data_IF_897759709807
#
_entry.id   IF_897759709807
#
_cell.length_a   1.000
_cell.length_b   1.000
_cell.length_c   1.000
_cell.angle_alpha   90.00
_cell.angle_beta   90.00
_cell.angle_gamma   90.00
#
_symmetry.space_group_name_H-M   'P 1'
#
loop_
_entity.id
_entity.type
_entity.pdbx_description
1 polymer ?
#
# COMPACT_ATOMS: atom_id res chain seq x y z
N UNK A 1 26.15 0.96 10.89
CA UNK A 1 26.21 1.82 9.36
C UNK A 1 26.84 3.06 9.29
N UNK A 2 27.68 3.17 9.79
CA UNK A 2 28.46 4.57 9.61
C UNK A 2 28.29 5.65 9.30
N UNK A 3 28.67 6.97 10.14
CA UNK A 3 28.10 8.32 9.23
C UNK A 3 28.47 8.56 7.64
N UNK A 4 29.55 7.79 7.05
CA UNK A 4 29.94 8.39 5.74
C UNK A 4 28.82 7.70 4.94
N UNK A 5 29.09 6.42 5.07
CA UNK A 5 27.86 5.39 4.37
C UNK A 5 26.36 5.73 4.52
N UNK A 6 25.73 6.67 5.58
CA UNK A 6 24.94 7.20 5.48
C UNK A 6 24.45 8.41 4.64
N UNK A 7 25.74 9.68 4.96
CA UNK A 7 26.02 10.64 4.10
C UNK A 7 25.93 10.31 2.49
N UNK A 8 26.30 9.50 2.36
CA UNK A 8 26.09 8.57 0.78
C UNK A 8 25.24 8.90 0.04
N UNK A 9 24.05 7.87 0.91
CA UNK A 9 22.86 7.96 0.45
C UNK A 9 22.10 9.09 0.49
N UNK A 10 22.04 9.68 1.36
CA UNK A 10 21.39 11.05 1.35
C UNK A 10 22.44 12.10 0.30
N UNK A 11 22.91 12.27 -0.10
CA UNK A 11 23.76 12.88 -1.09
C UNK A 11 23.63 12.28 -2.41
N UNK A 12 23.01 11.02 -2.83
CA UNK A 12 22.88 10.95 -3.93
C UNK A 12 20.98 11.28 -3.83
N UNK A 13 20.47 11.14 -3.24
CA UNK A 13 18.74 10.79 -3.09
C UNK A 13 18.36 12.54 -3.26
N UNK A 14 19.64 13.43 -2.39
CA UNK A 14 19.04 14.41 -2.28
C UNK A 14 19.72 15.04 -4.10
N UNK A 15 20.83 14.74 -4.99
CA UNK A 15 21.18 14.93 -5.98
C UNK A 15 20.50 13.89 -7.26
N UNK A 16 19.84 12.89 -7.38
CA UNK A 16 19.23 12.23 -8.11
C UNK A 16 18.42 12.65 -9.21
N UNK A 17 17.83 11.95 -10.44
CA UNK A 17 16.93 12.42 -11.38
C UNK A 17 15.58 13.21 -10.57
N UNK A 18 15.15 12.09 -9.26
CA UNK A 18 14.01 12.10 -8.44
C UNK A 18 14.67 13.24 -7.49
N UNK A 19 14.98 13.97 -6.91
CA UNK A 19 15.64 14.54 -5.96
C UNK A 19 14.38 14.58 -4.80
N UNK A 20 15.67 14.03 -3.26
CA UNK A 20 14.20 13.64 -2.33
C UNK A 20 15.30 15.28 -1.16
N UNK A 21 13.78 16.26 -1.27
CA UNK A 21 14.14 17.62 -0.02
C UNK A 21 15.25 16.99 1.23
N UNK A 22 16.13 17.70 1.25
CA UNK A 22 17.46 17.37 2.15
C UNK A 22 16.54 17.07 3.80
N UNK A 23 15.86 18.14 3.79
CA UNK A 23 15.77 18.43 5.17
C UNK A 23 14.39 17.29 5.60
N UNK A 24 14.25 15.80 4.62
CA UNK A 24 13.35 15.15 4.41
C UNK A 24 14.06 13.79 4.87
N UNK A 25 15.51 13.92 4.84
CA UNK A 25 16.35 12.81 4.85
C UNK A 25 17.50 12.44 5.31
N UNK A 26 18.33 14.06 5.79
CA UNK A 26 19.44 14.31 6.26
C UNK A 26 20.07 13.67 7.66
N UNK A 27 18.49 13.64 8.68
CA UNK A 27 18.75 13.00 10.09
C UNK A 27 18.56 11.71 9.94
N UNK A 28 19.85 11.47 10.70
CA UNK A 28 20.41 9.68 10.85
C UNK A 28 19.52 9.21 12.02
N UNK A 29 19.92 10.20 13.60
CA UNK A 29 18.44 9.97 14.43
C UNK A 29 17.32 9.61 14.23
N UNK A 30 16.73 10.41 13.62
CA UNK A 30 15.39 10.31 13.15
C UNK A 30 15.06 9.31 12.31
N UNK A 31 14.28 8.08 13.03
CA UNK A 31 14.23 7.09 12.05
C UNK A 31 12.69 7.41 11.15
N UNK A 32 12.29 8.28 11.05
CA UNK A 32 12.12 8.50 9.79
C UNK A 32 12.15 8.83 8.68
N UNK A 33 13.14 9.48 8.52
CA UNK A 33 14.40 10.16 7.81
C UNK A 33 15.12 9.28 7.12
N UNK A 34 15.45 7.72 7.92
CA UNK A 34 15.84 6.56 7.87
C UNK A 34 14.97 5.65 7.08
N UNK A 35 13.60 6.07 7.18
CA UNK A 35 12.56 5.04 6.20
C UNK A 35 12.61 5.37 5.36
N UNK A 36 12.29 6.90 5.08
CA UNK A 36 12.31 7.86 3.44
C UNK A 36 13.62 7.09 2.90
N UNK A 37 14.92 7.20 3.42
CA UNK A 37 15.86 6.85 2.81
C UNK A 37 15.75 5.57 2.37
N UNK A 38 15.55 4.60 3.19
CA UNK A 38 15.50 3.42 3.08
C UNK A 38 14.57 3.12 2.03
N UNK A 39 13.32 2.98 1.79
CA UNK A 39 12.54 3.58 0.48
C UNK A 39 12.38 3.69 -0.70
N UNK A 40 13.00 5.32 -0.94
CA UNK A 40 13.99 6.10 -1.85
C UNK A 40 14.61 4.89 -2.67
N UNK A 41 15.55 4.18 -1.97
CA UNK A 41 16.76 3.39 -2.23
C UNK A 41 15.95 2.37 -2.86
N UNK A 42 15.23 1.80 -2.93
CA UNK A 42 14.25 0.63 -3.05
C UNK A 42 13.44 1.09 -4.29
N UNK A 43 12.62 1.80 -4.30
CA UNK A 43 11.84 2.31 -5.64
C UNK A 43 13.17 2.91 -6.71
N UNK A 44 14.37 3.42 -6.43
CA UNK A 44 15.10 3.50 -7.26
C UNK A 44 15.88 2.16 -7.85
N UNK A 45 15.23 1.09 -7.24
CA UNK A 45 15.85 -0.39 -7.43
C UNK A 45 17.14 -1.05 -6.82
N UNK A 46 17.68 -0.15 -5.93
CA UNK A 46 19.12 -0.25 -5.10
C UNK A 46 18.37 -1.36 -3.67
N UNK A 47 18.35 -2.47 -4.10
CA UNK A 47 17.73 -3.65 -2.90
C UNK A 47 18.33 -3.53 -1.86
N UNK A 48 19.91 -3.67 -2.37
CA UNK A 48 20.83 -4.27 -1.17
C UNK A 48 20.85 -2.64 -0.53
N UNK A 49 21.25 -2.02 -0.78
CA UNK A 49 21.21 -0.09 -0.09
C UNK A 49 19.68 -0.10 0.98
N UNK A 50 18.98 -0.07 0.06
CA UNK A 50 17.63 -0.58 0.89
C UNK A 50 17.41 -1.11 2.11
N UNK A 51 17.81 -2.34 1.78
CA UNK A 51 17.47 -3.65 2.69
C UNK A 51 18.28 -3.00 4.22
N UNK A 52 19.88 -2.35 3.70
CA UNK A 52 20.25 -2.42 5.02
C UNK A 52 20.20 -1.01 5.59
N UNK A 53 19.20 -0.01 4.96
CA UNK A 53 18.91 1.15 5.65
C UNK A 53 17.64 0.77 6.55
N UNK A 54 16.74 0.16 5.64
CA UNK A 54 15.19 -0.17 6.41
C UNK A 54 15.36 -1.15 7.39
N UNK A 55 16.51 -1.93 6.97
CA UNK A 55 16.72 -2.84 8.77
C UNK A 55 16.94 -2.42 9.81
N UNK A 56 17.48 -1.03 10.09
CA UNK A 56 17.50 -0.01 10.93
C UNK A 56 15.95 0.37 11.89
N UNK A 57 15.25 0.16 10.97
CA UNK A 57 13.87 0.54 11.66
C UNK A 57 13.04 -0.54 11.56
N UNK A 58 13.17 -1.49 11.74
CA UNK A 58 12.29 -2.65 12.02
C UNK A 58 12.08 -3.08 13.50
N UNK A 59 12.69 -2.66 14.26
CA UNK A 59 12.97 -2.46 15.70
C UNK A 59 12.40 -1.44 16.50
N UNK A 60 12.14 -0.36 15.66
CA UNK A 60 11.61 0.94 16.31
C UNK A 60 9.74 0.74 16.49
N UNK A 61 9.32 0.80 17.12
CA UNK A 61 7.76 1.15 17.92
C UNK A 61 7.52 2.67 17.63
N UNK A 62 6.74 2.69 16.29
CA UNK A 62 6.26 3.97 16.23
C UNK A 62 5.28 4.72 16.85
N UNK A 63 5.19 6.24 16.97
CA UNK A 63 3.83 6.54 18.06
C UNK A 63 2.95 6.79 16.96
N UNK A 64 1.48 5.65 17.68
CA UNK A 64 0.42 5.48 17.66
C UNK A 64 -0.66 6.34 17.20
N UNK A 65 -0.67 7.85 18.11
CA UNK A 65 -1.03 9.17 18.34
C UNK A 65 -0.50 9.99 17.43
N UNK A 66 0.69 10.09 16.34
CA UNK A 66 1.59 10.98 15.78
C UNK A 66 0.08 11.43 14.90
N UNK A 67 -0.38 12.42 14.55
CA UNK A 67 -1.24 12.81 13.34
C UNK A 67 -0.80 14.14 13.07
N UNK A 68 0.56 13.87 12.18
CA UNK A 68 0.80 15.25 11.70
C UNK A 68 -0.52 16.11 10.48
N UNK A 69 -0.27 17.46 10.55
CA UNK A 69 -1.08 17.95 9.53
C UNK A 69 -0.32 18.08 8.61
N UNK A 70 1.02 17.82 7.65
CA UNK A 70 1.60 17.50 7.06
C UNK A 70 2.54 16.16 6.61
N UNK A 71 2.49 15.42 5.96
CA UNK A 71 3.60 14.37 5.79
C UNK A 71 2.94 13.07 6.50
N UNK A 72 3.43 11.99 5.95
CA UNK A 72 2.87 11.06 7.00
C UNK A 72 3.73 11.03 8.25
N UNK A 73 2.07 9.79 8.91
CA UNK A 73 2.49 10.04 10.33
C UNK A 73 3.60 8.62 10.62
N UNK A 74 4.04 8.74 11.77
CA UNK A 74 5.10 7.54 11.95
C UNK A 74 4.60 5.95 12.04
N UNK A 75 3.22 6.02 11.95
CA UNK A 75 2.33 4.33 11.98
C UNK A 75 2.27 4.16 10.38
N UNK A 76 2.73 5.33 9.46
CA UNK A 76 1.90 5.16 8.28
C UNK A 76 3.52 4.61 7.66
N UNK A 77 4.22 5.27 8.19
CA UNK A 77 6.18 5.28 7.79
C UNK A 77 6.67 3.98 8.60
N UNK A 78 5.88 3.34 9.41
CA UNK A 78 6.81 1.87 9.75
C UNK A 78 5.73 0.92 8.91
N UNK A 79 4.45 1.24 8.66
CA UNK A 79 4.03 0.21 7.83
C UNK A 79 3.87 0.29 6.24
N UNK A 80 4.51 1.53 5.65
CA UNK A 80 4.98 1.22 4.11
C UNK A 80 6.80 0.60 4.43
N UNK A 81 7.33 0.91 5.39
CA UNK A 81 8.58 0.41 5.86
C UNK A 81 8.44 -1.34 5.43
N UNK A 82 7.57 -1.64 6.60
CA UNK A 82 7.27 -3.55 6.82
C UNK A 82 7.03 -4.05 5.49
N UNK A 83 6.32 -3.02 4.67
CA UNK A 83 5.69 -3.80 3.18
C UNK A 83 7.25 -3.71 2.48
N UNK A 84 7.83 -2.97 2.76
CA UNK A 84 8.79 -2.57 0.99
C UNK A 84 9.87 -4.18 1.87
N UNK A 85 9.94 -3.85 2.78
CA UNK A 85 11.08 -4.75 3.63
C UNK A 85 10.07 -7.05 3.13
N UNK A 86 8.75 -6.72 3.40
CA UNK A 86 8.17 -7.65 2.73
C UNK A 86 8.38 -8.22 1.02
N UNK A 87 8.52 -7.31 0.61
CA UNK A 87 8.52 -7.56 -1.35
C UNK A 87 10.28 -7.49 -1.28
N UNK A 88 10.98 -7.06 -0.91
CA UNK A 88 12.44 -7.44 -1.28
C UNK A 88 13.02 -8.77 -0.43
N UNK A 89 12.68 -9.48 0.79
CA UNK A 89 12.57 -10.60 1.72
C UNK A 89 12.03 -11.55 0.55
N UNK A 90 10.79 -11.48 0.08
CA UNK A 90 9.77 -12.14 -0.59
C UNK A 90 10.95 -12.20 -2.31
N UNK A 91 11.26 -11.14 -2.88
CA UNK A 91 12.00 -11.63 -4.48
C UNK A 91 13.45 -11.70 -4.48
N UNK A 92 14.11 -11.88 -3.28
CA UNK A 92 15.71 -12.16 -3.46
C UNK A 92 15.59 -13.17 -2.41
N UNK A 93 14.51 -13.82 -1.22
CA UNK A 93 15.41 -14.49 -0.79
C UNK A 93 14.05 -15.60 -1.09
N UNK A 94 12.91 -15.46 -1.46
CA UNK A 94 11.91 -16.57 -1.21
C UNK A 94 11.28 -16.87 0.09
N UNK A 95 11.86 -16.18 0.95
CA UNK A 95 11.24 -16.20 2.14
C UNK A 95 9.68 -16.03 2.82
N UNK A 96 8.62 -17.34 2.19
CA UNK A 96 7.60 -16.91 2.49
C UNK A 96 7.10 -16.54 4.17
N UNK A 97 7.74 -17.17 4.87
CA UNK A 97 7.47 -16.94 6.31
C UNK A 97 7.78 -15.34 6.87
N UNK A 98 9.41 -14.79 6.26
CA UNK A 98 9.67 -13.97 6.86
C UNK A 98 9.20 -13.13 6.59
N UNK A 99 8.41 -12.83 4.93
CA UNK A 99 7.86 -11.89 4.45
C UNK A 99 6.23 -12.04 4.33
N UNK A 100 5.50 -12.78 5.02
CA UNK A 100 3.95 -12.55 5.57
C UNK A 100 4.55 -12.35 7.21
N UNK A 101 5.47 -12.37 7.68
CA UNK A 101 5.78 -11.89 9.51
C UNK A 101 5.45 -10.36 9.20
N UNK A 102 6.38 -9.97 8.36
CA UNK A 102 6.01 -8.12 8.29
C UNK A 102 5.44 -7.78 7.29
N UNK A 103 4.45 -8.36 6.84
CA UNK A 103 2.78 -8.29 6.21
C UNK A 103 2.08 -8.03 7.00
N UNK A 104 2.26 -9.14 8.60
CA UNK A 104 1.32 -9.34 9.06
C UNK A 104 1.05 -8.33 10.45
N UNK A 105 2.66 -7.93 10.35
CA UNK A 105 2.73 -6.76 11.90
C UNK A 105 2.66 -5.42 11.10
N UNK A 106 2.60 -5.08 9.10
CA UNK A 106 2.25 -4.05 8.47
C UNK A 106 0.37 -3.96 8.70
N UNK A 107 -0.47 -5.22 8.51
CA UNK A 107 -1.83 -5.22 8.42
C UNK A 107 -2.05 -4.81 10.21
N UNK A 108 -1.71 -5.22 11.13
CA UNK A 108 -1.72 -5.26 11.99
C UNK A 108 -1.73 -3.75 12.79
N UNK A 109 -0.64 -2.96 12.23
CA UNK A 109 -0.59 -1.31 12.65
C UNK A 109 -1.45 -0.49 12.02
N UNK A 110 -1.68 -1.26 10.55
CA UNK A 110 -2.66 -0.23 9.95
C UNK A 110 -4.07 -0.49 10.52
N UNK A 111 -4.07 -1.78 11.13
CA UNK A 111 -5.65 -1.51 12.24
C UNK A 111 -6.12 -0.85 13.24
N UNK A 112 -4.50 -0.83 13.64
CA UNK A 112 -4.57 -0.33 14.87
C UNK A 112 -4.47 1.21 15.04
N UNK A 113 -4.44 1.66 13.96
CA UNK A 113 -3.52 2.97 14.17
C UNK A 113 -5.19 4.09 14.09
N UNK A 114 -5.63 4.85 14.47
CA UNK A 114 -6.74 5.80 14.06
C UNK A 114 -7.05 6.47 13.50
N UNK A 115 -6.03 7.60 12.99
CA UNK A 115 -5.99 8.61 11.83
C UNK A 115 -5.81 7.97 10.46
N UNK A 116 -5.86 8.86 10.19
CA UNK A 116 -5.68 9.10 8.75
C UNK A 116 -4.48 8.80 7.79
N UNK A 117 -4.49 7.63 7.01
CA UNK A 117 -3.59 7.42 5.91
C UNK A 117 -3.42 8.18 4.46
N UNK A 118 -2.47 8.63 4.60
CA UNK A 118 -1.84 9.52 3.43
C UNK A 118 -1.49 9.59 1.98
N UNK A 119 -0.97 7.85 1.72
CA UNK A 119 -0.13 7.62 0.52
C UNK A 119 -0.46 6.33 -0.02
N UNK A 120 -1.29 5.35 1.29
CA UNK A 120 -1.33 3.89 0.69
C UNK A 120 -2.70 3.72 0.79
N UNK A 121 -3.32 2.23 0.69
CA UNK A 121 -4.98 1.63 0.98
C UNK A 121 -4.47 0.92 2.42
N UNK A 122 -5.46 0.91 3.14
CA UNK A 122 -4.69 -0.23 4.26
C UNK A 122 -4.69 -1.22 4.00
N UNK A 123 -5.85 -1.86 3.26
CA UNK A 123 -6.18 -3.30 2.95
C UNK A 123 -5.07 -3.66 1.23
N UNK A 124 -3.76 -2.76 1.16
CA UNK A 124 -2.87 -3.24 0.36
C UNK A 124 -1.86 -4.24 0.83
N UNK A 125 -1.60 -3.92 2.14
CA UNK A 125 -0.93 -4.82 3.51
C UNK A 125 -1.55 -6.28 3.13
N UNK A 126 -3.02 -6.35 3.36
CA UNK A 126 -3.57 -8.08 3.18
C UNK A 126 -3.46 -8.76 1.91
N UNK A 127 -3.61 -7.80 0.67
CA UNK A 127 -3.88 -7.77 -0.49
C UNK A 127 -2.46 -8.69 -0.99
N UNK A 128 -1.18 -7.71 -0.71
CA UNK A 128 0.18 -8.10 -0.99
C UNK A 128 0.75 -9.75 -0.28
N UNK A 129 -0.35 -10.17 1.03
CA UNK A 129 -0.10 -11.21 1.86
C UNK A 129 -0.63 -12.23 1.04
N UNK A 130 -1.88 -11.81 0.41
CA UNK A 130 -2.66 -12.84 -0.55
C UNK A 130 -1.66 -13.43 -1.91
N UNK A 131 -1.05 -12.29 -1.94
CA UNK A 131 -0.05 -12.56 -3.41
C UNK A 131 0.89 -13.15 -2.98
N UNK A 132 1.83 -13.09 -1.75
CA UNK A 132 2.94 -13.98 -1.35
C UNK A 132 2.15 -15.29 -0.96
N UNK A 133 1.25 -15.71 -0.58
CA UNK A 133 0.65 -17.25 -0.44
C UNK A 133 0.35 -18.14 -1.61
N UNK A 134 -0.24 -16.81 -3.00
CA UNK A 134 -0.46 -17.80 -4.09
C UNK A 134 0.49 -18.06 -4.99
N UNK A 135 2.06 -16.79 -5.01
CA UNK A 135 3.21 -17.14 -5.73
C UNK A 135 3.82 -18.11 -4.58
N UNK A 136 3.91 -18.76 -3.47
CA UNK A 136 4.22 -19.28 -2.83
C UNK A 136 3.44 -20.89 -3.05
N UNK A 137 2.44 -20.91 -3.77
CA UNK A 137 2.26 -22.34 -4.41
C UNK A 137 1.00 -22.50 -3.27
N UNK A 138 0.52 -21.69 -2.80
CA UNK A 138 -0.40 -21.74 -1.22
C UNK A 138 -2.03 -21.00 -1.59
N UNK A 139 -2.59 -21.10 -3.14
CA UNK A 139 -3.17 -20.33 -2.99
C UNK A 139 -4.64 -20.33 -2.97
N UNK A 140 -5.13 -21.92 -2.82
CA UNK A 140 -6.66 -22.16 -2.23
C UNK A 140 -6.02 -21.32 -0.20
N UNK A 141 -5.52 -21.23 0.31
CA UNK A 141 -5.39 -20.66 1.23
C UNK A 141 -5.45 -18.94 1.12
N UNK A 142 -4.85 -18.74 0.16
CA UNK A 142 -5.20 -16.94 0.08
C UNK A 142 -6.53 -16.85 -0.68
N UNK A 143 -6.96 -17.37 -1.00
CA UNK A 143 -8.44 -17.55 -1.54
C UNK A 143 -9.62 -17.72 0.00
N UNK A 144 -9.06 -18.57 0.77
CA UNK A 144 -10.09 -18.73 2.12
C UNK A 144 -9.85 -17.55 2.59
N UNK A 145 -8.50 -16.89 2.94
CA UNK A 145 -8.26 -15.99 3.44
C UNK A 145 -9.00 -14.67 3.28
N UNK A 146 -8.92 -14.56 1.98
CA UNK A 146 -9.92 -13.45 1.32
C UNK A 146 -11.22 -13.95 1.23
N UNK A 147 -11.61 -14.87 1.31
CA UNK A 147 -13.27 -15.09 1.49
C UNK A 147 -13.40 -14.71 3.20
N UNK A 148 -12.82 -15.49 4.14
CA UNK A 148 -12.85 -14.96 5.43
C UNK A 148 -12.75 -13.31 5.44
N UNK A 149 -12.04 -12.24 4.89
CA UNK A 149 -12.09 -11.17 4.96
C UNK A 149 -13.24 -10.67 4.92
N UNK A 150 -13.54 -10.95 3.31
CA UNK A 150 -15.01 -10.84 3.01
C UNK A 150 -15.73 -10.55 4.17
N UNK A 151 -16.44 -12.08 4.50
CA UNK A 151 -17.07 -12.41 5.72
C UNK A 151 -16.90 -11.40 7.44
N UNK A 152 -15.89 -11.36 7.16
CA UNK A 152 -15.66 -10.38 8.86
C UNK A 152 -15.61 -9.03 8.27
N UNK A 153 -16.06 -8.36 6.67
CA UNK A 153 -15.86 -6.99 6.47
C UNK A 153 -17.67 -6.93 5.84
N UNK A 154 -18.36 -7.91 6.40
CA UNK A 154 -19.78 -7.52 5.93
C UNK A 154 -20.57 -6.79 6.38
N UNK A 155 -20.76 -6.13 7.43
CA UNK A 155 -21.65 -5.25 8.12
C UNK A 155 -20.48 -3.63 8.26
N UNK A 156 -19.39 -3.88 7.69
CA UNK A 156 -18.54 -2.56 7.23
C UNK A 156 -19.11 -2.22 5.73
N UNK A 157 -19.95 -1.78 5.99
CA UNK A 157 -20.71 -0.77 4.55
C UNK A 157 -19.71 0.27 4.00
N UNK A 158 -19.55 0.99 2.65
CA UNK A 158 -19.45 1.89 2.55
C UNK A 158 -17.83 1.96 2.06
N UNK A 159 -17.05 2.95 2.00
CA UNK A 159 -15.20 2.93 1.72
C UNK A 159 -14.90 2.00 2.41
N UNK A 160 -14.44 0.86 2.04
CA UNK A 160 -13.67 -0.36 2.96
C UNK A 160 -12.32 -0.74 2.09
N UNK A 161 -11.31 -0.40 1.89
CA UNK A 161 -10.10 -1.01 1.58
C UNK A 161 -9.79 -2.82 1.44
N UNK A 162 -10.12 -3.42 3.27
CA UNK A 162 -9.72 -4.80 3.73
C UNK A 162 -10.62 -5.90 2.48
N UNK A 163 -12.10 -5.12 2.51
CA UNK A 163 -12.97 -5.67 1.91
C UNK A 163 -12.88 -5.76 0.04
N UNK A 164 -12.65 -4.69 -0.63
CA UNK A 164 -12.67 -4.07 -1.68
C UNK A 164 -11.02 -4.81 -2.44
N UNK A 165 -9.67 -4.94 -1.57
CA UNK A 165 -8.87 -6.06 -1.70
C UNK A 165 -8.51 -7.34 -1.68
N UNK A 166 -9.87 -7.52 -0.78
CA UNK A 166 -9.72 -9.29 -0.75
C UNK A 166 -10.86 -9.91 -1.94
N UNK A 167 -11.69 -8.97 -2.36
CA UNK A 167 -12.75 -9.35 -3.71
C UNK A 167 -11.97 -9.06 -4.93
N UNK A 168 -10.91 -8.29 -4.80
CA UNK A 168 -9.95 -7.77 -5.74
C UNK A 168 -8.97 -9.17 -5.75
N UNK A 169 -8.18 -9.64 -5.42
CA UNK A 169 -7.67 -10.95 -5.15
C UNK A 169 -8.37 -12.08 -5.47
N UNK A 170 -9.98 -12.05 -5.20
CA UNK A 170 -11.13 -13.34 -5.47
C UNK A 170 -10.99 -13.24 -7.04
N UNK A 171 -11.00 -12.27 -7.74
CA UNK A 171 -11.34 -11.60 -9.32
C UNK A 171 -10.50 -11.37 -9.91
N UNK A 172 -8.99 -11.18 -9.94
CA UNK A 172 -7.93 -12.37 -10.68
C UNK A 172 -7.84 -13.35 -10.17
N UNK A 173 -7.93 -13.86 -9.42
CA UNK A 173 -8.03 -15.31 -9.15
C UNK A 173 -8.66 -16.41 -9.87
N UNK A 174 -9.79 -15.98 -10.01
CA UNK A 174 -10.97 -16.51 -10.95
C UNK A 174 -10.25 -16.41 -12.32
N UNK A 175 -10.44 -15.34 -12.81
CA UNK A 175 -9.94 -14.78 -14.16
C UNK A 175 -8.44 -15.78 -14.04
N UNK A 176 -7.64 -16.33 -13.55
CA UNK A 176 -6.62 -16.71 -13.58
C UNK A 176 -6.71 -18.46 -13.59
N UNK A 177 -7.99 -18.64 -13.43
CA UNK A 177 -8.36 -19.70 -13.41
C UNK A 177 -9.68 -19.89 -14.69
N UNK A 178 -10.00 -18.99 -15.82
CA UNK A 178 -10.61 -18.89 -16.53
C UNK A 178 -11.81 -18.94 -16.66
N UNK A 179 -11.85 -18.06 -15.57
CA UNK A 179 -13.54 -18.04 -15.02
C UNK A 179 -14.17 -16.14 -15.40
N UNK A 180 -13.69 -15.73 -16.04
CA UNK A 180 -14.12 -14.84 -16.27
C UNK A 180 -15.49 -13.77 -16.36
N UNK A 181 -16.46 -14.12 -16.04
CA UNK A 181 -17.72 -14.37 -15.81
C UNK A 181 -17.84 -14.06 -13.84
N UNK A 182 -16.94 -14.73 -13.52
CA UNK A 182 -17.09 -14.63 -11.80
C UNK A 182 -16.08 -13.20 -11.88
N UNK A 183 -14.79 -13.77 -11.85
CA UNK A 183 -14.07 -12.66 -12.43
C UNK A 183 -14.57 -11.11 -12.03
N UNK A 184 -15.67 -11.09 -13.22
CA UNK A 184 -16.34 -9.70 -13.13
C UNK A 184 -17.24 -9.35 -12.19
N UNK A 185 -17.82 -10.17 -11.76
CA UNK A 185 -18.76 -10.43 -10.61
C UNK A 185 -17.63 -9.67 -9.18
N UNK A 186 -16.80 -10.62 -8.60
CA UNK A 186 -16.31 -9.88 -7.98
C UNK A 186 -15.69 -8.72 -8.01
N UNK A 187 -15.43 -8.37 -9.04
CA UNK A 187 -14.65 -7.18 -9.48
C UNK A 187 -15.94 -5.72 -9.04
N UNK A 188 -17.18 -6.64 -10.06
CA UNK A 188 -18.07 -5.52 -9.37
C UNK A 188 -18.35 -5.30 -7.99
N UNK A 189 -18.55 -6.10 -7.66
CA UNK A 189 -18.82 -6.42 -6.02
C UNK A 189 -17.43 -5.27 -5.19
N UNK A 190 -16.13 -5.84 -5.83
CA UNK A 190 -15.70 -5.01 -4.94
C UNK A 190 -15.62 -3.76 -5.23
N UNK A 191 -15.87 -2.89 -6.22
CA UNK A 191 -16.43 -1.50 -6.64
C UNK A 191 -17.16 -0.88 -5.79
N UNK A 192 -17.83 -1.66 -4.97
CA UNK A 192 -18.93 -0.95 -3.89
C UNK A 192 -18.20 -0.39 -3.15
N UNK A 193 -17.27 -0.80 -2.74
CA UNK A 193 -16.13 -0.28 -1.22
C UNK A 193 -14.86 0.26 -1.96
N UNK A 194 -15.02 0.64 -2.74
CA UNK A 194 -14.12 2.07 -3.33
C UNK A 194 -14.77 3.24 -3.55
N UNK A 195 -13.43 4.24 -3.03
CA UNK A 195 -13.71 5.77 -3.08
C UNK A 195 -13.72 6.00 -4.43
N UNK A 196 -15.27 6.44 -4.39
CA UNK A 196 -15.94 7.09 -5.94
C UNK A 196 -16.32 8.36 -6.47
N UNK A 197 -15.58 8.59 -7.48
CA UNK A 197 -16.11 10.23 -8.01
C UNK A 197 -16.84 9.86 -9.38
N UNK A 198 -17.18 10.92 -9.71
CA UNK A 198 -18.24 11.08 -11.13
C UNK A 198 -17.30 10.10 -12.30
N UNK A 199 -16.52 9.91 -12.29
CA UNK A 199 -15.24 9.63 -13.32
C UNK A 199 -15.74 8.34 -13.11
N UNK A 200 -15.32 7.65 -12.04
CA UNK A 200 -15.40 6.01 -11.53
C UNK A 200 -16.74 5.48 -11.66
N UNK A 201 -18.15 6.25 -11.48
CA UNK A 201 -19.14 6.00 -11.94
C UNK A 201 -19.58 5.45 -13.08
N UNK A 202 -18.98 6.61 -13.98
CA UNK A 202 -18.75 6.75 -15.03
C UNK A 202 -18.19 5.31 -15.94
N UNK A 203 -16.78 5.51 -15.64
CA UNK A 203 -15.98 4.41 -16.12
C UNK A 203 -16.38 3.00 -15.19
N UNK A 204 -17.01 2.70 -14.37
CA UNK A 204 -17.43 1.53 -13.78
C UNK A 204 -18.68 1.01 -14.77
N UNK A 205 -19.44 1.98 -14.68
CA UNK A 205 -20.70 1.89 -15.49
C UNK A 205 -20.85 1.52 -17.04
N UNK A 206 -19.34 2.14 -17.69
CA UNK A 206 -19.06 1.35 -18.96
C UNK A 206 -18.45 0.04 -18.88
N UNK A 207 -18.04 -0.55 -18.15
CA UNK A 207 -17.24 -1.65 -17.93
C UNK A 207 -18.44 -2.60 -17.48
N UNK A 208 -18.98 -2.12 -16.19
CA UNK A 208 -20.59 -3.43 -16.37
C UNK A 208 -21.52 -3.40 -17.71
N UNK A 209 -21.59 -2.85 -18.59
CA UNK A 209 -22.12 -2.60 -19.61
C UNK A 209 -21.25 -3.42 -20.75
N UNK A 210 -20.38 -4.05 -20.71
CA UNK A 210 -19.67 -4.80 -21.64
C UNK A 210 -20.64 -6.42 -21.31
N UNK A 211 -20.97 -6.66 -22.53
CA UNK A 211 -21.12 -8.02 -22.64
C UNK A 211 -20.35 -9.40 -22.97
N UNK A 212 -19.09 -9.00 -22.97
CA UNK A 212 -18.02 -9.97 -23.08
C UNK A 212 -18.03 -10.28 -21.80
N UNK A 213 -17.96 -11.01 -21.27
CA UNK A 213 -17.05 -11.68 -19.77
C UNK A 213 -15.53 -10.99 -19.82
N UNK A 214 -14.77 -11.41 -20.65
CA UNK A 214 -13.22 -11.39 -20.80
C UNK A 214 -12.73 -9.59 -20.82
N UNK A 215 -13.67 -8.78 -22.19
CA UNK A 215 -13.83 -7.90 -21.90
C UNK A 215 -13.89 -6.73 -21.18
N UNK A 216 -15.22 -7.30 -19.88
CA UNK A 216 -15.77 -7.19 -18.96
C UNK A 216 -14.30 -6.86 -17.75
N UNK A 217 -13.84 -7.79 -17.78
CA UNK A 217 -12.85 -8.13 -16.31
C UNK A 217 -12.30 -6.92 -16.95
N UNK A 218 -11.39 -7.00 -18.11
CA UNK A 218 -10.33 -6.00 -18.30
C UNK A 218 -10.30 -4.98 -18.17
N UNK A 219 -11.95 -3.95 -18.68
CA UNK A 219 -12.43 -2.61 -17.93
C UNK A 219 -12.60 -2.90 -16.49
N UNK A 220 -12.85 -3.59 -15.70
CA UNK A 220 -12.42 -3.58 -14.10
C UNK A 220 -11.50 -3.28 -13.78
N UNK A 221 -10.17 -4.44 -14.07
CA UNK A 221 -9.00 -4.47 -14.22
C UNK A 221 -8.43 -2.79 -14.43
N UNK A 222 -8.46 -2.44 -15.61
CA UNK A 222 -8.08 -1.52 -15.87
C UNK A 222 -8.46 -0.32 -14.87
N UNK A 223 -9.54 -0.47 -14.09
CA UNK A 223 -10.52 0.59 -13.26
C UNK A 223 -9.76 0.41 -12.16
N UNK A 224 -8.98 -0.38 -11.74
CA UNK A 224 -8.44 -1.15 -10.73
C UNK A 224 -7.09 -0.29 -10.54
N UNK A 225 -6.55 0.25 -11.66
CA UNK A 225 -5.45 1.02 -11.85
C UNK A 225 -5.19 2.03 -11.80
N UNK A 226 -6.63 2.97 -11.72
CA UNK A 226 -7.08 4.31 -11.75
C UNK A 226 -7.35 4.85 -10.25
N UNK A 227 -6.43 6.18 -9.90
CA UNK A 227 -6.69 6.35 -8.41
C UNK A 227 -7.90 7.40 -8.53
N UNK A 228 -8.97 7.11 -8.36
CA UNK A 228 -10.60 8.11 -8.79
C UNK A 228 -10.77 9.13 -7.40
N UNK A 229 -10.21 8.78 -6.23
CA UNK A 229 -10.58 9.37 -5.29
C UNK A 229 -9.68 8.82 -3.94
N UNK A 230 -8.90 9.69 -3.07
CA UNK A 230 -7.99 9.26 -1.74
C UNK A 230 -8.82 8.13 -1.17
N UNK A 231 -8.06 6.88 -0.60
CA UNK A 231 -8.90 5.70 0.55
C UNK A 231 -9.31 6.75 1.71
N UNK A 232 -9.28 7.62 2.31
CA UNK A 232 -9.12 8.42 3.28
C UNK A 232 -9.28 9.68 3.04
N UNK A 233 -10.30 9.86 4.24
CA UNK A 233 -10.67 11.55 4.34
C UNK A 233 -9.21 12.34 4.76
N UNK A 234 -8.43 13.05 3.90
CA UNK A 234 -7.72 13.73 4.49
C UNK A 234 -7.71 15.09 4.78
N UNK A 235 -6.97 15.87 6.12
CA UNK A 235 -6.87 17.12 6.52
C UNK A 235 -7.12 18.15 5.63
N UNK A 236 -8.24 19.12 6.02
CA UNK A 236 -8.45 20.62 4.34
C UNK A 236 -6.86 20.71 4.94
N UNK A 237 -6.38 21.34 3.98
CA UNK A 237 -4.86 22.10 4.06
C UNK A 237 -4.92 23.22 3.76
N UNK A 238 -5.17 23.65 4.84
CA UNK A 238 -5.09 25.60 5.22
C UNK A 238 -3.66 26.29 4.45
N UNK A 239 -3.74 26.61 3.26
CA UNK A 239 -2.21 27.13 2.71
C UNK A 239 -2.45 28.46 3.88
N UNK A 240 -1.92 28.50 4.96
CA UNK A 240 -0.80 30.14 5.45
C UNK A 240 -0.37 30.40 4.34
N UNK A 241 -0.57 31.77 3.34
CA UNK A 241 -0.49 32.76 2.72
C UNK A 241 0.13 33.93 3.47
N UNK A 242 1.66 33.58 4.19
CA UNK A 242 2.08 34.49 4.89
C UNK A 242 2.08 36.06 4.89
N UNK A 243 0.92 36.18 5.24
CA UNK A 243 0.86 37.97 6.29
C UNK A 243 0.57 37.77 7.19
N UNK A 244 1.52 37.34 7.74
CA UNK A 244 2.05 37.67 9.14
C UNK A 244 2.47 39.31 9.52
N UNK A 245 1.58 40.21 9.43
CA UNK A 245 1.63 41.36 9.26
C UNK A 245 2.20 41.68 11.25
N UNK A 246 3.63 41.95 10.95
CA UNK A 246 4.39 42.40 11.85
C UNK A 246 5.74 43.37 11.28
#
# INVERSE_FOLDING_TARGET
MDQQEWMGYVSRLANGEYPVPVGMIQDYNDWRCRSIVGRALYWMGDTESAMRVLSTVVNVEPNMDDDPEYGLSEAEHKVLCLRDIAEIVWKLAKSEEAALTYLKEAYDLSRAYKHSFHSCARGDMFYRRLMVLSEAGKTQQAVDEAKAMVEAEKDNNGVNPYKYFALKFLAENAHNAGDDAKASEYYAEAFKYYPQNDIAERDLAKAAAEEDAAKRYKAYEFCSTVQYKPWEKQRPIVLRRGIDDK
#
